data_IF_265791938662
#
_entry.id   IF_265791938662
#
_cell.length_a   1.000
_cell.length_b   1.000
_cell.length_c   1.000
_cell.angle_alpha   90.00
_cell.angle_beta   90.00
_cell.angle_gamma   90.00
#
_symmetry.space_group_name_H-M   'P 1'
#
loop_
_entity.id
_entity.type
_entity.pdbx_description
1 polymer ?
#
# COMPACT_ATOMS: atom_id res chain seq x y z
N UNK A 1 18.74 -9.40 -1.81
CA UNK A 1 18.59 -9.76 -3.08
C UNK A 1 18.79 -8.31 -3.58
N UNK A 2 19.80 -8.18 -4.58
CA UNK A 2 20.34 -7.13 -5.14
C UNK A 2 19.53 -6.26 -6.47
N UNK A 3 19.23 -5.01 -6.73
CA UNK A 3 18.46 -4.95 -8.16
C UNK A 3 19.11 -5.13 -9.11
N UNK A 4 20.70 -5.15 -8.97
CA UNK A 4 21.32 -5.81 -10.22
C UNK A 4 20.95 -7.62 -10.66
N UNK A 5 21.10 -8.60 -9.19
CA UNK A 5 20.56 -9.76 -9.76
C UNK A 5 18.77 -10.05 -10.33
N UNK A 6 17.72 -8.82 -10.11
CA UNK A 6 16.90 -8.71 -10.02
C UNK A 6 17.04 -8.86 -12.12
N UNK A 7 17.63 -7.52 -12.02
CA UNK A 7 17.41 -6.91 -13.52
C UNK A 7 18.34 -8.32 -14.74
N UNK A 8 19.71 -8.70 -14.12
CA UNK A 8 20.49 -10.07 -14.94
C UNK A 8 19.39 -11.01 -14.87
N UNK A 9 18.69 -11.69 -14.17
CA UNK A 9 17.53 -12.30 -14.16
C UNK A 9 16.52 -12.46 -15.55
N UNK A 10 15.65 -10.94 -15.43
CA UNK A 10 14.85 -10.36 -16.34
C UNK A 10 16.24 -10.34 -18.05
N UNK A 11 16.70 -10.10 -18.30
CA UNK A 11 17.88 -9.81 -19.15
C UNK A 11 18.32 -11.70 -19.50
N UNK A 12 18.60 -12.09 -18.73
CA UNK A 12 18.50 -13.86 -19.40
C UNK A 12 17.52 -14.43 -20.06
N UNK A 13 16.20 -14.16 -19.14
CA UNK A 13 14.92 -14.72 -19.85
C UNK A 13 14.44 -13.52 -20.71
N UNK A 14 15.16 -12.79 -21.76
CA UNK A 14 14.86 -11.53 -21.97
C UNK A 14 13.77 -12.07 -23.71
N UNK A 15 14.44 -12.78 -24.31
CA UNK A 15 13.26 -13.16 -24.90
C UNK A 15 12.05 -14.32 -24.73
N UNK A 16 11.93 -14.65 -23.38
CA UNK A 16 10.40 -15.25 -22.88
C UNK A 16 9.72 -13.32 -22.69
N UNK A 17 10.23 -12.91 -21.93
CA UNK A 17 9.92 -11.24 -21.37
C UNK A 17 9.61 -9.90 -22.27
N UNK A 18 9.90 -9.71 -23.58
CA UNK A 18 9.90 -9.22 -24.99
C UNK A 18 8.39 -9.47 -24.93
N UNK A 19 7.49 -10.73 -24.60
CA UNK A 19 6.67 -10.75 -25.30
C UNK A 19 5.28 -10.53 -24.70
N UNK A 20 5.76 -9.59 -23.41
CA UNK A 20 5.09 -9.29 -22.30
C UNK A 20 5.02 -8.37 -23.01
N UNK A 21 3.60 -7.26 -22.83
CA UNK A 21 3.66 -6.11 -23.16
C UNK A 21 3.97 -5.22 -21.65
N UNK A 22 4.43 -4.35 -22.19
CA UNK A 22 5.82 -3.36 -21.15
C UNK A 22 6.85 -3.74 -20.46
N UNK A 23 7.06 -4.87 -21.11
CA UNK A 23 8.68 -5.78 -20.34
C UNK A 23 9.60 -4.72 -19.79
N UNK A 24 10.33 -3.85 -21.01
CA UNK A 24 10.71 -3.03 -20.96
C UNK A 24 10.95 -2.11 -19.82
N UNK A 25 9.46 -1.32 -19.64
CA UNK A 25 9.20 -0.55 -18.26
C UNK A 25 9.18 -1.53 -16.78
N UNK A 26 8.73 -2.70 -16.84
CA UNK A 26 8.89 -3.69 -15.24
C UNK A 26 10.30 -4.14 -15.13
N UNK A 27 11.40 -4.04 -16.52
CA UNK A 27 12.04 -4.51 -15.97
C UNK A 27 13.36 -3.30 -15.29
N UNK A 28 12.98 -2.13 -15.81
CA UNK A 28 13.62 -0.80 -15.01
C UNK A 28 12.90 0.13 -14.06
N UNK A 29 11.64 0.10 -14.48
CA UNK A 29 10.90 1.08 -13.25
C UNK A 29 10.73 0.26 -12.17
N UNK A 30 9.86 -0.95 -12.34
CA UNK A 30 9.48 -2.15 -11.44
C UNK A 30 10.99 -2.46 -10.45
N UNK A 31 11.69 -2.69 -11.13
CA UNK A 31 12.73 -3.43 -10.38
C UNK A 31 13.11 -1.43 -9.32
N UNK A 32 13.01 -0.59 -9.77
CA UNK A 32 13.86 0.20 -8.59
C UNK A 32 12.40 0.38 -7.93
N UNK A 33 11.55 0.90 -8.17
CA UNK A 33 10.38 0.93 -7.42
C UNK A 33 10.44 0.00 -5.99
N UNK A 34 10.29 -1.23 -6.52
CA UNK A 34 10.27 -2.61 -5.56
C UNK A 34 11.39 -2.37 -4.53
N UNK A 35 12.99 -1.57 -4.90
CA UNK A 35 13.53 -1.33 -4.06
C UNK A 35 13.41 -0.58 -3.08
N UNK A 36 13.01 0.58 -3.78
CA UNK A 36 12.51 1.94 -2.71
C UNK A 36 11.93 1.32 -1.76
N UNK A 37 10.64 1.25 -2.38
CA UNK A 37 9.44 0.17 -1.18
C UNK A 37 9.98 -0.83 -0.35
N UNK A 38 10.73 -1.30 -0.11
CA UNK A 38 11.34 -2.21 0.39
C UNK A 38 12.48 -1.75 1.37
N UNK A 39 13.30 -0.85 0.61
CA UNK A 39 13.80 0.39 1.68
C UNK A 39 13.08 0.86 2.72
N UNK A 40 12.06 1.63 2.38
CA UNK A 40 11.50 2.44 2.73
C UNK A 40 10.43 1.57 4.10
N UNK A 41 9.73 0.34 3.46
CA UNK A 41 9.29 -1.01 4.65
C UNK A 41 10.00 -1.31 5.48
N UNK A 42 11.46 -1.23 5.34
CA UNK A 42 12.21 -1.92 6.54
C UNK A 42 12.88 -1.01 7.71
N UNK A 43 12.92 0.30 6.90
CA UNK A 43 13.17 1.71 7.70
C UNK A 43 11.38 1.46 9.21
N UNK A 44 10.45 1.47 8.09
CA UNK A 44 9.15 1.43 9.13
C UNK A 44 9.12 0.45 9.87
N UNK A 45 9.35 -0.66 9.36
CA UNK A 45 9.16 -2.15 10.49
C UNK A 45 10.70 -2.01 11.33
N UNK A 46 11.41 -1.39 11.16
CA UNK A 46 12.75 -1.41 12.61
C UNK A 46 12.41 -0.18 13.27
N UNK A 47 12.17 0.95 12.55
CA UNK A 47 11.18 1.95 13.53
C UNK A 47 9.94 1.21 14.63
N UNK A 48 9.01 0.52 14.39
CA UNK A 48 7.96 0.14 15.06
C UNK A 48 8.72 -1.42 15.56
N UNK A 49 9.58 -1.64 15.37
CA UNK A 49 10.08 -2.75 16.50
C UNK A 49 11.02 -1.73 17.61
N UNK A 50 11.28 -1.06 17.82
CA UNK A 50 12.15 0.36 18.27
C UNK A 50 10.98 0.41 19.36
N UNK A 51 9.93 1.17 18.75
CA UNK A 51 8.78 1.64 19.63
C UNK A 51 7.89 0.65 20.36
N UNK A 52 7.84 -0.63 19.72
CA UNK A 52 7.30 -1.85 20.59
C UNK A 52 7.53 -2.07 21.39
N UNK A 53 8.99 -2.41 21.80
CA UNK A 53 9.77 -2.60 22.71
C UNK A 53 10.13 -1.52 23.48
N UNK A 54 10.49 -0.74 22.97
CA UNK A 54 10.32 0.70 24.26
C UNK A 54 8.82 1.00 25.10
N UNK A 55 8.07 1.12 24.25
CA UNK A 55 6.41 1.39 25.23
C UNK A 55 5.77 -0.27 25.80
N UNK A 56 6.45 -1.41 25.46
CA UNK A 56 5.83 -2.26 26.07
C UNK A 56 6.25 -2.14 27.91
N UNK A 57 7.22 -2.08 27.85
CA UNK A 57 7.82 -1.76 29.37
C UNK A 57 6.77 -1.13 30.24
N UNK A 58 6.48 -0.06 29.42
CA UNK A 58 5.87 1.02 30.17
C UNK A 58 4.36 0.68 30.56
N UNK A 59 3.80 0.45 29.12
CA UNK A 59 2.24 -0.18 28.81
C UNK A 59 1.88 -1.34 30.19
N UNK A 60 3.01 -2.32 29.85
CA UNK A 60 2.80 -3.40 31.23
C UNK A 60 2.59 -2.45 32.77
N UNK A 61 3.26 -1.44 32.74
CA UNK A 61 4.19 -0.75 34.55
C UNK A 61 2.84 -0.11 34.55
N UNK A 62 2.05 0.27 33.63
CA UNK A 62 0.42 1.49 33.96
C UNK A 62 -0.68 0.32 33.70
N UNK A 63 -0.70 -0.57 33.08
CA UNK A 63 -1.49 -1.61 33.25
C UNK A 63 -2.27 -1.97 34.59
N UNK A 64 -0.89 -2.43 35.12
CA UNK A 64 -1.18 -3.08 36.36
C UNK A 64 -1.95 -2.30 37.47
N UNK A 65 -1.95 -0.79 37.61
CA UNK A 65 -2.32 0.39 38.24
C UNK A 65 -4.17 0.11 37.81
N UNK A 66 -4.39 0.02 36.49
CA UNK A 66 -5.55 0.44 35.97
C UNK A 66 -6.21 -1.31 35.92
N UNK A 67 -7.07 -2.07 36.68
CA UNK A 67 -7.80 -3.04 36.78
C UNK A 67 -9.17 -3.33 36.00
N UNK A 68 -9.56 -2.17 36.29
CA UNK A 68 -11.39 -1.80 36.43
C UNK A 68 -11.55 -0.90 34.37
N UNK A 69 -12.16 -1.76 33.55
CA UNK A 69 -12.68 -1.35 32.74
C UNK A 69 -13.88 -1.18 32.46
N UNK A 70 -14.84 0.01 32.56
CA UNK A 70 -15.74 0.81 32.62
C UNK A 70 -17.08 -0.38 32.08
N UNK A 71 -16.76 -1.25 31.09
CA UNK A 71 -17.52 -1.69 30.77
C UNK A 71 -17.59 -3.60 30.40
N UNK A 72 -16.14 -4.06 30.93
CA UNK A 72 -16.12 -5.68 31.00
C UNK A 72 -15.85 -5.97 32.51
N UNK A 73 -15.43 -4.94 33.65
CA UNK A 73 -15.22 -5.18 34.66
C UNK A 73 -13.67 -5.32 35.06
N UNK A 74 -13.62 -6.23 35.73
CA UNK A 74 -12.12 -6.17 36.34
C UNK A 74 -11.09 -7.40 35.13
N UNK A 75 -9.99 -6.82 34.75
CA UNK A 75 -8.89 -7.70 33.92
C UNK A 75 -7.69 -7.09 34.30
N UNK A 76 -7.29 -8.01 33.95
CA UNK A 76 -5.86 -8.08 34.75
C UNK A 76 -4.71 -7.67 33.09
N UNK A 77 -4.38 -6.40 33.78
CA UNK A 77 -3.57 -6.15 32.38
C UNK A 77 -4.05 -5.27 31.67
N UNK A 78 -5.58 -4.49 31.73
CA UNK A 78 -6.13 -4.28 30.87
C UNK A 78 -5.81 -3.07 29.68
N UNK A 79 -5.24 -2.63 29.82
CA UNK A 79 -4.68 -1.63 28.98
C UNK A 79 -3.98 -2.41 27.49
N UNK A 80 -3.25 -3.50 28.38
CA UNK A 80 -1.96 -4.37 27.05
C UNK A 80 -3.02 -4.74 25.90
N UNK A 81 -4.68 -5.90 26.55
CA UNK A 81 -5.55 -6.44 26.06
C UNK A 81 -6.25 -5.02 25.07
N UNK A 82 -6.32 -4.16 25.58
CA UNK A 82 -6.53 -2.95 24.35
C UNK A 82 -6.03 -2.40 23.48
N UNK A 83 -4.47 -2.24 24.04
CA UNK A 83 -4.16 -1.99 22.73
C UNK A 83 -3.96 -3.11 21.78
N UNK A 84 -3.69 -4.92 22.36
CA UNK A 84 -3.75 -5.45 21.17
C UNK A 84 -4.63 -5.56 20.31
N UNK A 85 -6.00 -5.34 20.75
CA UNK A 85 -7.36 -6.17 20.26
C UNK A 85 -7.47 -4.38 19.43
N UNK A 86 -7.31 -3.19 19.67
CA UNK A 86 -7.39 -2.43 18.40
C UNK A 86 -5.95 -2.38 17.75
N UNK A 87 -5.14 -2.62 17.76
CA UNK A 87 -4.00 -3.05 16.60
C UNK A 87 -4.49 -4.30 16.16
N UNK A 88 -4.75 -4.57 16.11
CA UNK A 88 -5.62 -5.82 15.49
C UNK A 88 -6.66 -5.63 14.79
N UNK A 89 -7.78 -4.75 15.58
CA UNK A 89 -9.23 -4.76 14.64
C UNK A 89 -8.32 -3.49 13.64
N UNK A 90 -7.95 -2.81 13.94
CA UNK A 90 -7.37 -1.83 12.98
C UNK A 90 -6.90 -2.28 11.76
N UNK A 91 -6.19 -2.75 11.98
CA UNK A 91 -5.05 -3.89 10.96
C UNK A 91 -6.13 -4.37 9.88
N UNK A 92 -6.98 -5.47 10.12
CA UNK A 92 -8.10 -6.12 9.89
C UNK A 92 -9.26 -5.42 9.11
N UNK A 93 -9.58 -4.21 9.63
CA UNK A 93 -10.54 -3.29 8.79
C UNK A 93 -9.75 -2.71 8.20
N UNK A 94 -8.33 -2.38 7.95
CA UNK A 94 -7.44 -1.73 6.82
C UNK A 94 -7.06 -2.68 5.95
N UNK A 95 -6.75 -3.69 6.43
CA UNK A 95 -6.75 -4.99 5.26
C UNK A 95 -7.71 -4.97 4.07
N UNK A 96 -9.06 -5.44 5.41
CA UNK A 96 -10.35 -5.17 4.08
C UNK A 96 -10.84 -4.33 3.44
N UNK A 97 -10.59 -3.04 3.80
CA UNK A 97 -10.84 -1.85 2.82
C UNK A 97 -9.97 -1.81 1.88
N UNK A 98 -8.28 -1.93 1.89
CA UNK A 98 -7.07 -1.60 1.02
C UNK A 98 -7.32 -2.83 0.06
N UNK A 99 -7.52 -3.90 0.33
CA UNK A 99 -7.59 -5.55 -0.46
C UNK A 99 -7.49 -5.16 -1.98
N UNK A 100 -8.19 -4.15 -2.36
CA UNK A 100 -8.87 -3.95 -3.70
C UNK A 100 -7.50 -2.93 -4.57
N UNK A 101 -7.10 -2.50 -4.27
CA UNK A 101 -6.31 -1.34 -3.94
C UNK A 101 -4.80 -1.99 -4.91
N UNK A 102 -4.28 -2.83 -4.76
CA UNK A 102 -3.33 -3.36 -5.88
C UNK A 102 -3.72 -4.38 -6.76
N UNK A 103 -4.90 -4.15 -6.95
CA UNK A 103 -5.68 -4.40 -8.32
C UNK A 103 -5.88 -3.58 -9.54
N UNK A 104 -6.09 -2.13 -8.67
CA UNK A 104 -6.20 -1.27 -9.38
C UNK A 104 -5.38 -0.41 -9.76
N UNK A 105 -4.30 -0.52 -9.28
CA UNK A 105 -3.04 -0.15 -9.61
C UNK A 105 -2.21 -1.18 -10.64
N UNK A 106 -2.29 -2.47 -10.69
CA UNK A 106 -1.97 -3.08 -11.75
C UNK A 106 -2.40 -2.67 -12.74
N UNK A 107 -3.86 -2.42 -12.56
CA UNK A 107 -4.83 -2.24 -14.00
C UNK A 107 -4.41 -0.35 -14.54
N UNK A 108 -3.93 0.37 -13.63
CA UNK A 108 -3.62 1.54 -13.75
C UNK A 108 -2.09 1.54 -14.99
N UNK A 109 -1.07 0.23 -14.39
CA UNK A 109 0.13 0.10 -14.93
C UNK A 109 -0.02 -0.61 -16.69
N UNK A 110 -0.83 -1.18 -16.03
CA UNK A 110 -1.54 -2.05 -18.03
C UNK A 110 -2.17 -0.58 -18.82
N UNK A 111 -3.17 -0.12 -18.75
CA UNK A 111 -3.21 0.90 -19.69
C UNK A 111 -2.41 2.20 -19.43
N UNK A 112 -1.77 2.65 -18.69
CA UNK A 112 -0.57 3.34 -19.20
C UNK A 112 0.64 3.20 -19.94
N UNK A 113 1.08 1.67 -20.01
CA UNK A 113 1.51 1.22 -20.78
C UNK A 113 1.20 0.90 -21.94
N UNK A 114 -0.14 1.02 -22.25
CA UNK A 114 -1.01 0.64 -23.14
C UNK A 114 -0.90 1.72 -24.18
N UNK A 115 -1.16 3.05 -23.62
CA UNK A 115 -1.24 4.43 -23.80
C UNK A 115 0.47 4.70 -24.48
N UNK A 116 1.08 4.38 -23.59
CA UNK A 116 2.47 5.06 -23.70
C UNK A 116 2.76 4.08 -25.07
N UNK A 117 2.71 3.00 -25.21
CA UNK A 117 3.49 2.32 -26.67
C UNK A 117 2.57 2.82 -28.14
N UNK A 118 1.56 3.12 -28.20
CA UNK A 118 1.07 3.89 -29.11
C UNK A 118 1.47 5.56 -29.36
N UNK A 119 1.84 5.89 -28.31
CA UNK A 119 2.36 7.44 -28.28
C UNK A 119 3.86 7.06 -28.95
N UNK A 120 4.62 5.94 -28.70
CA UNK A 120 6.07 5.79 -29.12
C UNK A 120 5.61 5.51 -30.34
N UNK A 121 5.04 4.40 -30.72
CA UNK A 121 4.46 4.21 -32.10
C UNK A 121 4.18 5.35 -32.78
N UNK A 122 3.53 6.51 -32.42
CA UNK A 122 3.30 7.59 -33.10
C UNK A 122 4.28 8.51 -33.70
N UNK A 123 5.69 8.57 -32.39
CA UNK A 123 6.64 9.22 -32.56
C UNK A 123 7.52 8.90 -33.83
N UNK A 124 7.85 7.89 -33.62
CA UNK A 124 7.95 6.82 -35.02
C UNK A 124 7.69 6.84 -36.50
N UNK A 125 6.50 7.08 -36.37
CA UNK A 125 5.74 7.13 -37.56
C UNK A 125 4.07 7.27 -37.21
N UNK A 126 3.71 9.24 -37.95
CA UNK A 126 2.71 9.66 -37.73
C UNK A 126 1.34 8.87 -38.18
N UNK A 127 1.77 7.98 -39.17
CA UNK A 127 0.72 7.00 -39.59
C UNK A 127 0.55 6.17 -38.76
N UNK A 128 1.44 5.41 -38.00
CA UNK A 128 1.08 4.47 -37.14
C UNK A 128 -0.06 4.65 -35.99
N UNK A 129 -0.01 6.02 -35.51
CA UNK A 129 -0.65 6.30 -34.17
C UNK A 129 -2.16 6.82 -34.90
N UNK A 130 -3.09 6.12 -34.96
CA UNK A 130 -4.29 6.80 -34.70
C UNK A 130 -4.99 8.24 -33.96
N UNK A 131 -4.95 8.75 -34.63
CA UNK A 131 -5.77 10.27 -33.63
C UNK A 131 -6.67 9.11 -32.33
N UNK A 132 -7.92 8.61 -33.03
CA UNK A 132 -8.95 7.89 -32.58
C UNK A 132 -8.27 6.69 -31.79
N UNK A 133 -7.32 6.16 -32.00
CA UNK A 133 -6.37 5.27 -30.90
C UNK A 133 -6.14 5.72 -29.77
N UNK A 134 -5.69 6.74 -30.05
CA UNK A 134 -4.43 7.71 -28.74
C UNK A 134 -5.72 8.14 -27.56
N UNK A 135 -6.68 8.43 -28.62
CA UNK A 135 -7.73 9.51 -27.49
C UNK A 135 -8.91 8.41 -26.62
N UNK A 136 -8.80 7.21 -27.22
CA UNK A 136 -9.71 6.14 -26.76
C UNK A 136 -8.52 5.12 -25.57
N UNK A 137 -7.51 5.08 -25.88
CA UNK A 137 -6.69 4.50 -24.37
C UNK A 137 -6.38 5.80 -23.36
N UNK A 138 -6.53 7.05 -23.82
CA UNK A 138 -6.54 8.19 -22.79
C UNK A 138 -7.29 8.09 -22.28
N UNK A 139 -9.02 7.57 -22.82
CA UNK A 139 -10.19 8.00 -22.23
C UNK A 139 -10.23 6.39 -21.25
N UNK A 140 -9.44 5.42 -21.60
CA UNK A 140 -9.27 4.13 -20.46
C UNK A 140 -8.50 4.47 -19.37
N UNK A 141 -7.01 5.27 -19.39
CA UNK A 141 -6.13 5.85 -18.34
C UNK A 141 -7.21 6.82 -17.45
N UNK A 142 -7.84 7.74 -17.77
CA UNK A 142 -8.96 8.55 -16.95
C UNK A 142 -9.66 7.57 -16.33
N UNK A 143 -10.67 6.89 -16.90
CA UNK A 143 -11.45 6.11 -16.27
C UNK A 143 -10.93 5.46 -14.99
N UNK A 144 -10.02 4.98 -15.28
CA UNK A 144 -8.81 3.69 -14.40
C UNK A 144 -8.55 4.97 -12.91
N UNK A 145 -7.89 6.01 -13.54
CA UNK A 145 -7.64 7.12 -12.30
C UNK A 145 -8.69 7.35 -11.59
N UNK A 146 -10.13 7.79 -11.94
CA UNK A 146 -10.90 8.10 -11.50
C UNK A 146 -11.41 7.01 -10.43
N UNK A 147 -11.32 5.88 -10.81
CA UNK A 147 -11.85 4.65 -9.71
C UNK A 147 -10.54 4.55 -9.04
N UNK A 148 -9.50 4.70 -8.97
CA UNK A 148 -8.51 4.73 -8.48
C UNK A 148 -8.70 5.72 -7.08
N UNK A 149 -8.84 7.03 -7.67
CA UNK A 149 -8.67 8.33 -6.66
C UNK A 149 -10.19 7.76 -5.82
N UNK A 150 -11.11 7.26 -5.95
CA UNK A 150 -12.67 6.75 -5.30
C UNK A 150 -12.30 6.35 -4.16
N UNK A 151 -11.29 5.24 -4.74
CA UNK A 151 -10.87 4.03 -3.51
C UNK A 151 -9.94 4.40 -2.90
N UNK A 152 -8.76 5.17 -3.12
CA UNK A 152 -7.98 5.93 -2.48
C UNK A 152 -8.36 6.79 -0.91
N UNK A 153 -9.38 7.49 -1.86
CA UNK A 153 -10.19 8.67 -0.95
C UNK A 153 -11.32 7.40 0.18
N UNK A 154 -12.01 6.80 -0.03
CA UNK A 154 -12.60 5.88 0.91
C UNK A 154 -11.29 5.19 1.83
N UNK A 155 -10.49 4.59 1.23
CA UNK A 155 -9.39 4.12 2.38
C UNK A 155 -8.57 5.22 3.11
N UNK A 156 -8.51 6.13 2.61
CA UNK A 156 -7.64 7.91 3.44
C UNK A 156 -8.95 7.58 4.33
N UNK A 157 -10.21 7.54 3.96
CA UNK A 157 -11.01 8.21 5.49
C UNK A 157 -11.37 7.32 6.29
N UNK A 158 -11.13 5.93 6.13
CA UNK A 158 -10.99 4.82 6.73
C UNK A 158 -9.93 4.69 7.70
N UNK A 159 -8.84 4.98 7.32
CA UNK A 159 -7.54 5.16 7.87
C UNK A 159 -7.14 6.13 8.71
N UNK A 160 -7.73 7.40 8.39
CA UNK A 160 -7.65 8.63 9.16
C UNK A 160 -8.59 8.53 10.22
N UNK A 161 -10.20 8.12 10.22
CA UNK A 161 -11.11 8.38 11.01
C UNK A 161 -10.30 6.83 12.01
N UNK A 162 -9.83 5.92 11.55
CA UNK A 162 -9.52 5.10 12.56
C UNK A 162 -8.28 5.53 13.17
N UNK A 163 -7.36 6.28 12.62
CA UNK A 163 -6.09 7.02 13.30
C UNK A 163 -6.36 8.07 14.94
N UNK A 164 -7.83 8.69 14.47
CA UNK A 164 -8.12 9.67 15.22
C UNK A 164 -8.99 8.86 16.07
N UNK A 165 -9.85 7.83 16.06
CA UNK A 165 -9.89 7.09 16.85
C UNK A 165 -9.21 6.47 18.01
N UNK A 166 -8.07 6.03 17.35
CA UNK A 166 -7.08 5.54 18.62
C UNK A 166 -6.59 6.56 19.19
N UNK A 167 -6.27 7.69 19.07
CA UNK A 167 -6.15 8.78 20.03
C UNK A 167 -7.32 9.20 21.64
N UNK A 168 -8.71 8.62 20.89
CA UNK A 168 -10.08 8.59 22.05
C UNK A 168 -9.99 7.75 22.56
N UNK A 169 -8.95 6.12 22.28
CA UNK A 169 -9.37 4.82 23.00
C UNK A 169 -9.02 5.26 24.62
N UNK A 170 -7.60 5.35 24.60
CA UNK A 170 -7.00 5.32 26.19
C UNK A 170 -8.25 6.79 26.65
N UNK A 171 -8.46 8.01 26.53
CA UNK A 171 -9.36 8.29 27.26
C UNK A 171 -10.72 7.43 27.53
N UNK A 172 -11.48 7.11 26.70
CA UNK A 172 -12.48 5.88 27.15
C UNK A 172 -11.74 4.79 28.09
N UNK A 173 -10.92 4.19 28.27
CA UNK A 173 -10.39 3.34 28.85
C UNK A 173 -10.05 3.53 30.02
N UNK A 174 -9.91 4.83 30.57
CA UNK A 174 -9.96 5.50 31.54
C UNK A 174 -10.64 6.43 32.20
N UNK A 175 -12.31 6.82 31.44
CA UNK A 175 -13.08 7.39 32.26
C UNK A 175 -13.79 6.01 33.23
#
# INVERSE_FOLDING_TARGET
MCIRDRANFYHDKWNFASSIEGASQRVQEDTLKFARIMEGLGAELLRSIMTLIAFTPILWGLSKSITVLPWIGEVNHALVWVAIISALGGTFILAAVGIKLPGIEYDIQKEEAAYRKELVLGEDNINNAGSSSVNFLYGNVRKIHFKMYFHYLYFNAVKWSYLQGMVIVPYVALA
#
